data_IF_753050271391
#
_entry.id   IF_753050271391
#
_cell.length_a   1.000
_cell.length_b   1.000
_cell.length_c   1.000
_cell.angle_alpha   90.00
_cell.angle_beta   90.00
_cell.angle_gamma   90.00
#
_symmetry.space_group_name_H-M   'P 1'
#
loop_
_entity.id
_entity.type
_entity.pdbx_description
1 polymer ?
#
# COMPACT_ATOMS: atom_id res chain seq x y z
N UNK A 1 -27.41 -13.07 9.94
CA UNK A 1 -25.88 -12.86 9.27
C UNK A 1 -26.28 -13.48 7.94
N UNK A 2 -26.65 -14.35 7.66
CA UNK A 2 -26.44 -15.20 6.22
C UNK A 2 -27.27 -13.99 5.34
N UNK A 3 -28.59 -13.09 5.51
CA UNK A 3 -29.33 -12.45 4.88
C UNK A 3 -28.86 -11.21 4.94
N UNK A 4 -27.94 -10.36 5.60
CA UNK A 4 -27.21 -9.51 5.14
C UNK A 4 -25.59 -9.64 3.80
N UNK A 5 -25.43 -10.79 4.18
CA UNK A 5 -24.14 -11.44 3.11
C UNK A 5 -25.11 -11.79 1.78
N UNK A 6 -26.27 -12.03 1.49
CA UNK A 6 -27.04 -11.71 0.38
C UNK A 6 -27.39 -10.68 -0.05
N UNK A 7 -27.72 -10.04 -0.08
CA UNK A 7 -28.19 -8.51 -0.01
C UNK A 7 -26.86 -8.01 -0.36
N UNK A 8 -25.34 -7.96 -0.15
CA UNK A 8 -24.67 -7.28 -0.32
C UNK A 8 -23.94 -7.78 -1.67
N UNK A 9 -23.68 -9.25 -1.85
CA UNK A 9 -23.49 -9.91 -3.09
C UNK A 9 -24.04 -9.25 -4.03
N UNK A 10 -25.39 -9.31 -4.25
CA UNK A 10 -26.75 -9.32 -4.77
C UNK A 10 -26.29 -7.16 -5.61
N UNK A 11 -26.36 -6.45 -4.53
CA UNK A 11 -25.45 -5.34 -5.10
C UNK A 11 -24.06 -4.96 -5.30
N UNK A 12 -23.30 -6.24 -4.93
CA UNK A 12 -21.96 -6.19 -5.84
C UNK A 12 -21.84 -6.51 -7.26
N UNK A 13 -23.10 -7.82 -7.45
CA UNK A 13 -23.33 -8.20 -8.90
C UNK A 13 -23.77 -6.80 -9.67
N UNK A 14 -24.94 -6.23 -8.98
CA UNK A 14 -25.72 -5.11 -9.97
C UNK A 14 -24.73 -4.15 -10.60
N UNK A 15 -23.73 -3.67 -9.45
CA UNK A 15 -22.98 -2.71 -10.07
C UNK A 15 -21.59 -3.17 -10.87
N UNK A 16 -21.16 -4.29 -10.73
CA UNK A 16 -20.64 -5.04 -11.86
C UNK A 16 -21.06 -5.07 -13.55
N UNK A 17 -22.13 -5.58 -13.12
CA UNK A 17 -23.32 -5.24 -14.30
C UNK A 17 -23.41 -4.07 -14.87
N UNK A 18 -23.48 -3.05 -13.96
CA UNK A 18 -23.40 -1.72 -14.33
C UNK A 18 -22.19 -1.03 -15.17
N UNK A 19 -21.21 -0.89 -14.58
CA UNK A 19 -19.74 -1.13 -15.00
C UNK A 19 -19.39 -1.44 -16.47
N UNK A 20 -19.99 -2.98 -16.86
CA UNK A 20 -19.59 -3.69 -17.86
C UNK A 20 -20.48 -3.01 -19.03
N UNK A 21 -21.80 -2.84 -19.00
CA UNK A 21 -22.35 -1.81 -19.36
C UNK A 21 -21.69 -0.55 -20.10
N UNK A 22 -21.64 -0.10 -19.12
CA UNK A 22 -20.39 1.72 -19.02
C UNK A 22 -19.58 1.38 -20.06
N UNK A 23 -18.67 0.11 -19.84
CA UNK A 23 -16.96 0.64 -20.55
C UNK A 23 -17.67 0.07 -21.90
N UNK A 24 -18.40 -0.85 -22.34
CA UNK A 24 -19.38 -1.63 -23.71
C UNK A 24 -19.95 0.17 -24.40
N UNK A 25 -20.54 1.24 -23.24
CA UNK A 25 -21.02 1.71 -24.32
C UNK A 25 -19.99 3.02 -24.68
N UNK A 26 -19.41 3.30 -23.32
CA UNK A 26 -17.80 4.73 -23.39
C UNK A 26 -17.44 4.84 -25.05
N UNK A 27 -17.16 4.14 -26.08
CA UNK A 27 -16.59 3.81 -27.37
C UNK A 27 -17.70 5.19 -27.99
N UNK A 28 -18.81 4.88 -27.72
CA UNK A 28 -19.88 5.45 -28.43
C UNK A 28 -20.62 7.27 -27.92
N UNK A 29 -19.99 7.27 -26.36
CA UNK A 29 -20.57 8.23 -25.87
C UNK A 29 -19.26 8.98 -25.48
N UNK A 30 -19.07 10.14 -26.47
CA UNK A 30 -17.59 10.89 -26.29
C UNK A 30 -17.59 11.42 -24.73
N UNK A 31 -17.03 11.17 -23.43
CA UNK A 31 -17.42 11.67 -22.18
C UNK A 31 -15.74 12.67 -21.35
N UNK A 32 -16.24 13.29 -20.69
CA UNK A 32 -15.29 14.06 -19.93
C UNK A 32 -14.64 13.34 -18.95
N UNK A 33 -13.02 13.71 -19.49
CA UNK A 33 -11.90 12.32 -18.54
C UNK A 33 -12.16 12.56 -16.71
N UNK A 34 -13.11 14.02 -16.65
CA UNK A 34 -13.62 14.01 -15.39
C UNK A 34 -14.58 12.89 -14.50
N UNK A 35 -15.84 12.62 -15.41
CA UNK A 35 -16.42 11.30 -15.76
C UNK A 35 -15.88 10.28 -15.49
N UNK A 36 -14.31 10.38 -16.31
CA UNK A 36 -13.97 8.73 -16.02
C UNK A 36 -13.39 8.39 -15.33
N UNK A 37 -12.72 9.42 -14.30
CA UNK A 37 -12.30 8.87 -12.91
C UNK A 37 -13.13 9.11 -12.19
N UNK A 38 -14.41 9.41 -11.79
CA UNK A 38 -15.50 9.27 -10.86
C UNK A 38 -15.85 7.90 -11.01
N UNK A 39 -15.82 7.00 -12.51
CA UNK A 39 -16.70 5.62 -12.52
C UNK A 39 -15.24 4.79 -12.19
N UNK A 40 -14.42 5.04 -12.65
CA UNK A 40 -12.71 4.44 -11.83
C UNK A 40 -12.78 3.87 -10.28
N UNK A 41 -12.94 5.16 -9.98
CA UNK A 41 -12.91 5.06 -8.19
C UNK A 41 -14.09 4.45 -7.64
N UNK A 42 -15.14 4.76 -8.54
CA UNK A 42 -16.31 3.66 -8.00
C UNK A 42 -16.11 1.87 -7.94
N UNK A 43 -15.34 1.85 -9.35
CA UNK A 43 -15.26 0.88 -9.30
C UNK A 43 -13.96 -0.21 -8.68
N UNK A 44 -13.17 0.73 -7.70
CA UNK A 44 -12.27 0.24 -6.85
C UNK A 44 -12.83 0.47 -5.52
N UNK A 45 -13.81 1.13 -5.87
CA UNK A 45 -14.74 0.46 -4.09
C UNK A 45 -15.67 -0.87 -4.06
N UNK A 46 -16.20 -1.64 -5.47
CA UNK A 46 -16.48 -2.58 -5.44
C UNK A 46 -15.51 -3.23 -5.07
N UNK A 47 -14.46 -3.02 -6.08
CA UNK A 47 -13.39 -4.32 -5.84
C UNK A 47 -13.21 -4.58 -4.35
N UNK A 48 -12.88 -3.82 -3.58
CA UNK A 48 -12.70 -3.23 -2.38
C UNK A 48 -13.68 -4.35 -1.14
N UNK A 49 -15.02 -3.93 -1.58
CA UNK A 49 -16.38 -4.94 -0.97
C UNK A 49 -16.15 -6.22 -1.29
N UNK A 50 -15.78 -6.31 -2.32
CA UNK A 50 -15.93 -7.83 -3.00
C UNK A 50 -14.22 -8.73 -2.22
N UNK A 51 -13.52 -7.89 -1.57
CA UNK A 51 -11.96 -8.48 -0.45
C UNK A 51 -12.48 -9.00 0.40
N UNK A 52 -12.51 -9.84 0.89
CA UNK A 52 -13.12 -10.71 2.57
C UNK A 52 -11.66 -10.27 2.90
N UNK A 53 -10.85 -9.86 2.45
CA UNK A 53 -10.03 -9.52 3.87
C UNK A 53 -9.59 -8.15 4.02
N UNK A 54 -9.79 -7.81 5.55
CA UNK A 54 -10.08 -5.96 5.70
C UNK A 54 -8.48 -6.02 6.44
N UNK A 55 -7.36 -5.40 5.71
CA UNK A 55 -6.34 -4.74 6.32
C UNK A 55 -6.16 -3.80 7.31
N UNK A 56 -5.51 -4.56 8.52
CA UNK A 56 -5.32 -3.65 9.78
C UNK A 56 -3.97 -3.44 9.66
N UNK A 57 -3.40 -1.93 9.51
CA UNK A 57 -2.34 -1.51 9.64
C UNK A 57 -1.79 -1.10 11.39
N UNK A 58 -0.82 -1.56 12.20
CA UNK A 58 -0.72 -1.54 13.39
C UNK A 58 0.82 -0.21 13.39
N UNK A 59 0.90 1.07 13.73
CA UNK A 59 1.31 1.95 13.56
C UNK A 59 2.15 1.92 14.83
N UNK A 60 3.29 2.46 15.06
CA UNK A 60 4.07 2.92 16.34
C UNK A 60 5.53 2.68 16.67
N UNK A 61 6.08 3.66 17.41
CA UNK A 61 7.33 3.55 17.59
C UNK A 61 8.52 2.45 17.87
N UNK A 62 9.30 1.69 17.64
CA UNK A 62 10.26 0.80 17.95
C UNK A 62 9.79 0.25 19.59
N UNK A 63 9.11 -1.05 19.51
CA UNK A 63 8.99 -1.55 21.09
C UNK A 63 7.90 -1.40 21.76
N UNK A 64 7.05 -0.54 21.26
CA UNK A 64 5.40 0.57 21.76
C UNK A 64 4.45 -1.00 22.00
N UNK A 65 5.16 -2.47 22.54
CA UNK A 65 4.43 -3.29 22.34
C UNK A 65 3.30 -3.79 21.03
N UNK A 66 3.41 -3.54 19.33
CA UNK A 66 2.70 -3.85 18.92
C UNK A 66 2.90 -5.26 18.24
N UNK A 67 3.82 -5.89 18.94
CA UNK A 67 3.72 -7.90 18.49
C UNK A 67 2.53 -8.03 19.79
N UNK A 68 3.40 -8.13 20.75
CA UNK A 68 2.19 -8.02 22.00
C UNK A 68 0.78 -8.14 21.44
N UNK A 69 0.44 -6.92 21.01
CA UNK A 69 -1.42 -6.83 20.87
C UNK A 69 -1.22 -7.77 19.80
N UNK A 70 -0.94 -7.73 18.66
CA UNK A 70 -1.27 -8.52 17.45
C UNK A 70 -1.58 -10.05 18.06
N UNK A 71 0.11 -10.25 18.59
CA UNK A 71 -0.09 -11.85 19.46
C UNK A 71 -1.41 -12.41 20.63
N UNK A 72 -1.96 -11.45 21.26
CA UNK A 72 -3.09 -11.00 22.32
C UNK A 72 -4.88 -11.12 20.92
N UNK A 73 -4.64 -10.10 20.12
CA UNK A 73 -5.26 -10.14 18.98
C UNK A 73 -5.93 -11.58 19.16
N UNK A 74 -5.02 -12.17 18.55
CA UNK A 74 -4.68 -13.84 17.52
C UNK A 74 -4.70 -14.71 18.36
N UNK A 75 -4.98 -14.44 19.87
CA UNK A 75 -4.75 -15.39 20.80
C UNK A 75 -3.26 -16.46 21.07
N UNK A 76 -2.31 -16.18 19.91
CA UNK A 76 -1.01 -16.99 20.07
C UNK A 76 0.36 -16.19 19.72
N UNK A 77 1.58 -16.73 20.15
CA UNK A 77 2.77 -15.90 19.48
C UNK A 77 3.05 -16.06 18.80
N UNK A 78 2.72 -15.36 17.65
CA UNK A 78 3.81 -15.93 15.91
C UNK A 78 4.67 -14.54 15.72
N UNK A 79 4.50 -13.54 16.46
CA UNK A 79 5.44 -12.01 16.32
C UNK A 79 6.20 -12.42 17.39
N UNK A 80 7.66 -12.51 17.31
CA UNK A 80 8.47 -12.63 18.21
C UNK A 80 8.67 -10.96 18.63
N UNK A 81 8.49 -11.03 20.59
CA UNK A 81 8.54 -10.32 21.43
C UNK A 81 9.77 -10.32 21.88
N UNK A 82 10.48 -9.33 21.48
CA UNK A 82 11.84 -9.02 22.38
C UNK A 82 12.14 -7.94 22.06
N UNK A 83 12.58 -7.24 23.67
CA UNK A 83 12.96 -5.78 23.61
C UNK A 83 13.86 -5.26 22.71
N UNK A 84 14.67 -5.73 22.17
CA UNK A 84 15.29 -4.73 21.14
C UNK A 84 14.32 -5.06 19.61
N UNK A 85 14.66 -4.32 18.79
CA UNK A 85 13.75 -4.15 17.46
C UNK A 85 13.69 -4.91 16.87
N UNK A 86 12.74 -5.57 16.88
CA UNK A 86 12.31 -6.77 16.50
C UNK A 86 11.23 -7.05 15.42
N UNK A 87 11.31 -5.59 14.50
CA UNK A 87 10.66 -5.49 13.10
C UNK A 87 10.84 -4.84 12.53
N UNK A 88 12.33 -4.16 11.85
CA UNK A 88 13.09 -3.73 11.20
C UNK A 88 12.70 -3.60 9.45
N UNK A 89 11.55 -4.61 9.35
CA UNK A 89 10.86 -4.86 8.05
C UNK A 89 9.69 -4.67 8.02
N UNK A 90 8.86 -4.73 7.56
CA UNK A 90 7.16 -4.83 7.20
C UNK A 90 6.70 -6.19 7.08
N UNK A 91 6.06 -6.63 8.44
CA UNK A 91 5.29 -7.89 8.22
C UNK A 91 4.28 -7.71 7.94
N UNK A 92 3.47 -8.63 7.17
CA UNK A 92 2.04 -9.02 6.88
C UNK A 92 1.54 -10.29 7.27
N UNK A 93 0.65 -10.56 8.13
CA UNK A 93 0.10 -11.24 8.60
C UNK A 93 -1.05 -11.94 8.23
N UNK A 94 -1.38 -12.72 7.78
CA UNK A 94 -2.84 -13.51 6.49
C UNK A 94 -3.35 -14.56 6.97
N UNK A 95 -4.31 -14.88 6.77
CA UNK A 95 -5.03 -16.60 6.61
C UNK A 95 -4.78 -17.49 5.51
N UNK A 96 -4.25 -18.36 5.96
CA UNK A 96 -3.36 -19.34 5.25
C UNK A 96 -4.21 -20.29 5.21
N UNK A 97 -4.35 -21.24 4.61
CA UNK A 97 -4.31 -22.73 4.67
C UNK A 97 -3.44 -23.84 5.75
N UNK A 98 -2.43 -23.69 5.53
CA UNK A 98 -0.73 -24.01 6.69
C UNK A 98 -0.48 -22.63 7.07
N UNK A 99 0.27 -23.42 7.68
CA UNK A 99 1.44 -21.98 8.29
C UNK A 99 2.71 -22.37 7.56
N UNK A 100 3.50 -21.06 7.30
CA UNK A 100 4.04 -20.56 6.48
C UNK A 100 4.30 -19.12 6.40
N UNK A 101 6.37 -19.21 6.55
CA UNK A 101 6.44 -17.67 6.26
C UNK A 101 7.47 -17.52 5.06
N UNK A 102 6.97 -16.38 4.34
CA UNK A 102 7.76 -15.99 3.07
C UNK A 102 8.62 -14.71 3.47
N UNK A 103 9.89 -14.49 2.90
CA UNK A 103 11.12 -14.14 3.40
C UNK A 103 10.76 -13.30 1.69
N UNK A 104 10.03 -11.94 1.71
CA UNK A 104 10.56 -11.09 0.63
C UNK A 104 11.96 -10.75 0.59
N UNK A 105 12.95 -10.72 -0.17
CA UNK A 105 14.28 -10.04 -0.66
C UNK A 105 13.51 -8.94 -2.12
N UNK A 106 14.20 -7.90 -1.73
CA UNK A 106 14.22 -6.77 -2.63
C UNK A 106 15.28 -7.48 -3.89
N UNK A 107 14.80 -7.49 -5.20
CA UNK A 107 15.87 -7.41 -6.50
C UNK A 107 16.76 -5.92 -6.36
N UNK A 108 17.76 -6.26 -7.17
CA UNK A 108 18.51 -5.14 -7.15
C UNK A 108 17.99 -4.34 -7.86
N UNK A 109 17.09 -4.51 -9.11
CA UNK A 109 16.58 -3.34 -10.33
C UNK A 109 15.53 -2.93 -9.19
N UNK A 110 14.43 -3.16 -8.02
CA UNK A 110 14.21 -2.52 -7.27
C UNK A 110 14.63 -1.59 -5.85
N UNK A 111 15.80 -2.11 -5.73
CA UNK A 111 16.65 -1.07 -4.42
C UNK A 111 17.07 -0.04 -5.41
N UNK A 112 17.09 -0.09 -6.55
CA UNK A 112 17.85 1.01 -7.28
C UNK A 112 16.92 2.39 -7.41
N UNK A 113 15.47 1.41 -8.04
CA UNK A 113 14.07 2.51 -8.04
C UNK A 113 13.90 2.87 -6.98
N UNK A 114 13.91 2.39 -5.47
CA UNK A 114 13.82 3.27 -4.54
C UNK A 114 14.73 3.67 -4.15
N UNK A 115 15.99 3.60 -4.19
CA UNK A 115 17.18 4.99 -4.56
C UNK A 115 16.91 5.92 -5.30
N UNK A 116 16.40 5.94 -6.52
CA UNK A 116 16.66 6.94 -7.50
C UNK A 116 15.09 8.02 -7.02
N UNK A 117 14.28 7.32 -6.55
CA UNK A 117 13.12 8.18 -5.56
C UNK A 117 13.15 8.58 -4.55
N UNK A 118 14.30 8.02 -3.60
CA UNK A 118 14.63 8.84 -2.51
C UNK A 118 15.56 9.63 -2.41
N UNK A 119 16.58 9.78 -3.21
CA UNK A 119 17.48 10.41 -3.94
C UNK A 119 16.43 12.08 -4.66
N UNK A 120 15.65 11.57 -5.67
CA UNK A 120 14.51 12.84 -6.21
C UNK A 120 14.00 13.07 -4.79
N UNK A 121 13.81 12.58 -3.87
CA UNK A 121 12.67 13.43 -2.72
C UNK A 121 13.77 14.01 -2.07
N UNK A 122 14.15 13.64 -1.33
CA UNK A 122 15.76 14.59 -0.89
C UNK A 122 15.93 15.83 -1.75
N UNK A 123 16.56 15.61 -2.50
CA UNK A 123 16.77 16.95 -3.54
C UNK A 123 15.62 17.72 -3.29
N UNK A 124 14.80 17.34 -4.07
CA UNK A 124 13.41 18.37 -3.50
C UNK A 124 12.97 18.86 -2.29
N UNK A 125 13.36 18.22 -1.13
CA UNK A 125 12.87 18.92 -0.13
C UNK A 125 14.04 19.98 0.20
N UNK A 126 15.63 19.43 0.03
CA UNK A 126 16.63 20.42 0.08
C UNK A 126 16.30 21.20 -0.76
N UNK A 127 16.43 21.12 -2.23
CA UNK A 127 16.20 22.12 -2.69
C UNK A 127 15.28 23.53 -2.08
N UNK A 128 13.72 22.87 -2.14
CA UNK A 128 12.91 23.82 -1.57
C UNK A 128 13.26 24.51 -0.46
N UNK A 129 13.75 23.93 0.64
CA UNK A 129 14.93 24.47 1.65
C UNK A 129 15.93 25.99 1.10
N UNK A 130 16.27 25.29 0.53
CA UNK A 130 17.59 26.33 -0.05
C UNK A 130 16.94 27.61 -0.31
N UNK A 131 16.43 27.28 -1.60
CA UNK A 131 15.72 28.72 -1.64
C UNK A 131 14.65 29.32 -0.74
N UNK A 132 14.19 28.69 0.30
CA UNK A 132 14.06 29.71 1.05
C UNK A 132 14.75 30.38 2.14
N UNK A 133 15.91 29.91 2.01
CA UNK A 133 17.37 30.80 2.48
C UNK A 133 18.17 31.91 1.78
N UNK A 134 17.65 32.03 0.24
CA UNK A 134 18.00 32.35 -0.63
C UNK A 134 19.61 32.41 -0.52
N UNK A 135 20.11 30.93 -1.01
CA UNK A 135 21.23 30.34 -0.91
C UNK A 135 21.21 29.81 -2.02
N UNK A 136 22.64 30.31 -3.14
CA UNK A 136 22.33 29.82 -4.26
C UNK A 136 23.43 28.38 -4.14
N UNK A 137 22.93 27.43 -3.86
CA UNK A 137 23.76 26.27 -3.78
C UNK A 137 23.26 25.21 -4.57
N UNK A 138 23.81 24.35 -5.79
CA UNK A 138 23.34 23.06 -6.43
C UNK A 138 23.92 22.21 -5.37
N UNK A 139 22.82 21.32 -5.16
CA UNK A 139 23.08 19.82 -5.03
C UNK A 139 23.38 19.05 -5.07
N UNK A 140 24.72 18.39 -5.42
CA UNK A 140 24.94 17.43 -5.94
C UNK A 140 25.58 15.98 -5.24
N UNK A 141 24.13 15.26 -5.11
CA UNK A 141 24.12 13.92 -3.92
C UNK A 141 25.74 12.98 -5.45
N UNK A 142 26.35 12.42 -5.42
CA UNK A 142 27.23 11.68 -6.00
C UNK A 142 26.67 10.22 -5.50
N UNK A 143 26.77 9.21 -6.49
CA UNK A 143 26.59 7.73 -6.25
C UNK A 143 27.90 7.27 -6.27
N UNK A 144 28.52 7.26 -5.03
CA UNK A 144 29.82 6.21 -4.72
C UNK A 144 30.05 4.93 -3.85
N UNK A 145 28.47 4.31 -4.51
CA UNK A 145 28.55 2.73 -3.90
C UNK A 145 28.07 1.86 -5.19
N UNK A 146 29.02 1.84 -6.29
CA UNK A 146 29.33 0.78 -7.25
C UNK A 146 30.86 -0.07 -7.26
N UNK A 147 31.46 0.04 -6.26
CA UNK A 147 32.43 -0.84 -6.21
C UNK A 147 32.76 -1.39 -4.88
N UNK A 148 32.38 -2.85 -4.54
CA UNK A 148 32.87 -3.86 -4.00
C UNK A 148 32.04 -5.00 -4.22
#
# INVERSE_FOLDING_TARGET
>A
MAMLHEQSQLTIKQFNKFFEIYTNVLPYVGMEDSKKAIIEKKQGWIQKLQQTEFPVAFLGSYSAGKSTIINGILGREILPEANESTTAFPTIVKKGDKEQGFIHFMSDQARMELWDSFVSEISTKISKDLKRKKMNCQVLIYNELKQQ
#
